data_IF_367908605943
#
_entry.id   IF_367908605943
#
_cell.length_a   1.000
_cell.length_b   1.000
_cell.length_c   1.000
_cell.angle_alpha   90.00
_cell.angle_beta   90.00
_cell.angle_gamma   90.00
#
_symmetry.space_group_name_H-M   'P 1'
#
loop_
_entity.id
_entity.type
_entity.pdbx_description
1 polymer ?
#
# COMPACT_ATOMS: atom_id res chain seq x y z
N UNK A 1 -24.49 27.32 7.16
CA UNK A 1 -23.74 26.11 6.91
C UNK A 1 -24.34 25.10 6.48
N UNK A 2 -24.34 24.73 4.88
CA UNK A 2 -24.61 23.69 5.22
C UNK A 2 -24.20 22.30 5.65
N UNK A 3 -25.18 21.33 6.32
CA UNK A 3 -24.26 20.33 6.86
C UNK A 3 -23.76 19.66 6.39
N UNK A 4 -22.18 19.46 5.64
CA UNK A 4 -21.85 18.35 4.59
C UNK A 4 -22.03 16.97 5.07
N UNK A 5 -22.79 15.77 4.29
CA UNK A 5 -23.37 14.69 4.01
C UNK A 5 -22.27 13.61 4.07
N UNK A 6 -21.73 12.67 4.64
CA UNK A 6 -21.12 11.46 4.61
C UNK A 6 -21.76 10.12 4.05
N UNK A 7 -22.02 9.66 2.88
CA UNK A 7 -22.58 8.85 2.64
C UNK A 7 -22.09 7.92 2.90
N UNK A 8 -22.33 6.40 2.98
CA UNK A 8 -21.77 5.21 3.04
C UNK A 8 -22.74 4.07 2.61
N UNK A 9 -21.99 3.37 2.24
CA UNK A 9 -22.44 1.99 1.49
C UNK A 9 -21.93 1.03 1.50
N UNK A 10 -22.29 -0.21 2.06
CA UNK A 10 -21.97 -1.38 2.60
C UNK A 10 -22.36 -2.76 1.23
N UNK A 11 -21.06 -3.44 1.29
CA UNK A 11 -21.67 -4.25 0.13
C UNK A 11 -22.01 -5.64 1.19
N UNK A 12 -23.58 -5.61 0.87
CA UNK A 12 -24.56 -6.45 1.35
C UNK A 12 -24.06 -7.52 1.73
N UNK A 13 -23.26 -8.28 1.16
CA UNK A 13 -23.05 -9.62 1.19
C UNK A 13 -22.12 -10.09 2.51
N UNK A 14 -21.22 -9.06 3.02
CA UNK A 14 -20.21 -8.74 4.20
C UNK A 14 -21.19 -7.96 5.25
N UNK A 15 -22.13 -7.41 5.04
CA UNK A 15 -22.79 -6.39 6.00
C UNK A 15 -22.28 -7.27 7.77
N UNK A 16 -22.89 -8.24 7.67
CA UNK A 16 -23.05 -9.27 8.93
C UNK A 16 -21.52 -10.22 9.32
N UNK A 17 -20.95 -9.53 8.70
CA UNK A 17 -19.44 -10.15 9.13
C UNK A 17 -18.97 -9.88 10.26
N UNK A 18 -18.28 -10.02 10.89
CA UNK A 18 -17.36 -9.79 12.15
C UNK A 18 -16.51 -8.30 12.13
N UNK A 19 -15.84 -8.05 11.20
CA UNK A 19 -15.00 -7.24 10.60
C UNK A 19 -15.58 -6.28 9.87
N UNK A 20 -16.65 -6.09 9.35
CA UNK A 20 -17.33 -5.13 8.74
C UNK A 20 -18.29 -4.42 10.08
N UNK A 21 -18.74 -5.08 11.06
CA UNK A 21 -19.81 -5.00 12.15
C UNK A 21 -18.91 -3.99 13.02
N UNK A 22 -17.17 -4.18 13.36
CA UNK A 22 -16.17 -3.79 13.88
C UNK A 22 -15.90 -2.25 12.69
N UNK A 23 -15.81 -2.42 11.41
CA UNK A 23 -15.77 -1.07 10.97
C UNK A 23 -16.70 -0.19 11.08
N UNK A 24 -17.85 -0.65 11.07
CA UNK A 24 -19.13 0.39 10.89
C UNK A 24 -19.53 0.69 11.80
N UNK A 25 -18.99 0.25 13.33
CA UNK A 25 -19.41 0.54 14.95
C UNK A 25 -17.89 1.63 15.09
N UNK A 26 -16.85 1.07 14.43
CA UNK A 26 -15.86 2.45 14.71
C UNK A 26 -16.28 3.90 13.94
N UNK A 27 -16.43 3.35 12.62
CA UNK A 27 -17.14 4.52 11.98
C UNK A 27 -17.90 5.60 12.40
N UNK A 28 -19.13 4.98 12.57
CA UNK A 28 -20.72 5.57 13.24
C UNK A 28 -19.51 6.12 14.88
N UNK A 29 -18.75 5.87 15.82
CA UNK A 29 -18.79 6.48 17.20
C UNK A 29 -18.04 7.48 16.60
N UNK A 30 -16.82 8.21 15.54
CA UNK A 30 -15.93 8.83 15.16
C UNK A 30 -17.14 9.80 14.71
N UNK A 31 -17.83 9.35 13.41
CA UNK A 31 -18.65 10.05 13.24
C UNK A 31 -19.28 11.18 13.98
N UNK A 32 -20.30 10.79 14.97
CA UNK A 32 -20.54 10.88 15.55
C UNK A 32 -19.84 11.93 16.68
N UNK A 33 -18.80 11.85 17.32
CA UNK A 33 -17.51 12.60 18.24
C UNK A 33 -17.30 13.92 17.27
N UNK A 34 -17.34 13.95 15.67
CA UNK A 34 -16.53 14.58 14.83
C UNK A 34 -17.63 15.30 14.17
N UNK A 35 -19.33 14.82 14.93
CA UNK A 35 -20.19 15.60 14.64
C UNK A 35 -20.17 15.69 12.57
N UNK A 36 -19.71 14.86 12.00
CA UNK A 36 -19.74 14.45 10.77
C UNK A 36 -21.25 13.30 11.09
N UNK A 37 -22.41 14.08 9.95
CA UNK A 37 -23.33 13.68 9.30
C UNK A 37 -23.54 12.65 8.63
N UNK A 38 -23.57 11.25 8.97
CA UNK A 38 -23.63 10.06 8.17
C UNK A 38 -24.55 9.46 7.02
N UNK A 39 -25.05 9.31 6.32
CA UNK A 39 -26.16 8.39 5.69
C UNK A 39 -25.74 7.34 5.19
N UNK A 40 -26.51 6.36 5.37
CA UNK A 40 -26.19 4.97 5.12
C UNK A 40 -27.08 4.71 3.44
N UNK A 41 -26.26 4.48 2.61
CA UNK A 41 -27.03 4.46 1.22
C UNK A 41 -27.32 3.06 0.25
N UNK A 42 -28.07 2.58 -0.24
CA UNK A 42 -28.42 1.60 -0.82
C UNK A 42 -27.62 1.63 -2.21
N UNK A 43 -27.28 2.84 -2.84
CA UNK A 43 -26.83 2.58 -4.31
C UNK A 43 -26.15 4.22 -4.34
N UNK A 44 -24.99 4.43 -5.28
CA UNK A 44 -24.73 5.90 -5.43
C UNK A 44 -26.10 6.92 -5.73
N UNK A 45 -26.88 6.39 -6.99
CA UNK A 45 -27.97 7.53 -7.22
C UNK A 45 -28.40 8.31 -6.09
N UNK A 46 -28.44 7.61 -4.84
CA UNK A 46 -29.59 7.78 -3.85
C UNK A 46 -28.84 9.69 -3.22
N UNK A 47 -27.73 9.69 -3.80
CA UNK A 47 -26.75 10.86 -3.68
C UNK A 47 -27.42 11.93 -4.43
N UNK A 48 -27.46 13.03 -3.96
CA UNK A 48 -28.47 13.96 -4.47
C UNK A 48 -27.22 14.82 -5.38
N UNK A 49 -27.73 15.42 -6.92
CA UNK A 49 -26.92 15.92 -7.86
C UNK A 49 -26.53 17.46 -6.95
N UNK A 50 -27.65 18.21 -6.55
CA UNK A 50 -27.18 19.03 -5.81
C UNK A 50 -25.77 19.03 -4.35
N UNK A 51 -25.52 18.11 -4.66
CA UNK A 51 -24.07 17.73 -3.22
C UNK A 51 -23.02 17.79 -4.38
N UNK A 52 -22.03 18.81 -4.49
CA UNK A 52 -21.36 19.27 -5.06
C UNK A 52 -20.17 18.47 -4.47
N UNK A 53 -20.24 18.19 -3.09
CA UNK A 53 -18.79 17.92 -2.62
C UNK A 53 -19.00 16.28 -2.12
N UNK A 54 -19.55 15.81 -2.34
CA UNK A 54 -20.37 14.19 -1.77
C UNK A 54 -19.62 13.46 -1.78
N UNK A 55 -19.09 12.96 -0.63
CA UNK A 55 -18.01 11.92 -0.36
C UNK A 55 -18.77 10.38 -0.13
N UNK A 56 -18.33 9.41 -0.80
CA UNK A 56 -19.00 8.21 -0.42
C UNK A 56 -18.35 6.94 -0.06
N UNK A 57 -18.31 6.81 1.23
CA UNK A 57 -17.52 5.48 1.76
C UNK A 57 -18.08 4.56 1.52
N UNK A 58 -17.20 3.52 0.64
CA UNK A 58 -17.66 2.31 0.42
C UNK A 58 -16.74 1.20 0.81
N UNK A 59 -18.14 0.55 1.89
CA UNK A 59 -17.30 -1.02 2.76
C UNK A 59 -17.25 -1.86 2.17
N UNK A 60 -16.03 -2.84 1.47
CA UNK A 60 -16.05 -3.77 0.54
C UNK A 60 -14.96 -4.87 1.09
N UNK A 61 -15.75 -6.08 0.36
CA UNK A 61 -14.48 -6.96 -0.05
C UNK A 61 -14.17 -7.56 -1.16
N UNK A 62 -14.95 -7.04 -1.58
CA UNK A 62 -14.96 -7.80 -3.53
C UNK A 62 -14.49 -6.62 -4.39
N UNK A 63 -13.21 -7.23 -5.32
CA UNK A 63 -12.87 -6.13 -6.15
C UNK A 63 -13.35 -5.75 -7.11
N UNK A 64 -14.38 -6.36 -7.54
CA UNK A 64 -15.44 -6.44 -8.62
C UNK A 64 -16.37 -5.16 -8.28
N UNK A 65 -17.14 -5.03 -7.21
CA UNK A 65 -17.96 -4.45 -6.44
C UNK A 65 -17.43 -3.06 -6.26
N UNK A 66 -16.07 -3.04 -5.76
CA UNK A 66 -14.94 -1.60 -5.19
C UNK A 66 -15.53 -0.67 -7.10
N UNK A 67 -14.71 -1.33 -7.86
CA UNK A 67 -14.19 -1.01 -9.22
C UNK A 67 -15.65 -0.89 -9.43
N UNK A 68 -16.52 -1.25 -9.56
CA UNK A 68 -18.18 -0.74 -10.25
C UNK A 68 -18.18 0.44 -9.48
N UNK A 69 -18.37 0.75 -8.04
CA UNK A 69 -18.71 1.89 -7.41
C UNK A 69 -17.68 3.03 -7.26
N UNK A 70 -16.83 2.72 -7.24
CA UNK A 70 -16.00 4.19 -7.73
C UNK A 70 -15.97 4.32 -9.07
N UNK A 71 -16.34 3.99 -10.29
CA UNK A 71 -17.07 4.39 -11.54
C UNK A 71 -18.32 5.14 -10.97
N UNK A 72 -19.28 4.70 -11.12
CA UNK A 72 -20.94 5.06 -10.80
C UNK A 72 -20.32 6.19 -9.97
N UNK A 73 -19.73 6.56 -8.77
CA UNK A 73 -19.21 7.41 -8.07
C UNK A 73 -18.57 8.77 -8.98
N UNK A 74 -17.78 8.88 -9.93
CA UNK A 74 -16.89 9.58 -10.57
C UNK A 74 -17.99 10.29 -11.36
N UNK A 75 -18.67 9.48 -12.14
CA UNK A 75 -19.78 9.20 -13.15
C UNK A 75 -20.61 10.95 -12.98
N UNK A 76 -21.08 11.47 -11.19
CA UNK A 76 -21.75 11.48 -10.47
C UNK A 76 -20.56 12.95 -9.69
N UNK A 77 -19.67 12.94 -9.99
CA UNK A 77 -18.75 13.77 -9.03
C UNK A 77 -19.03 13.74 -7.75
N UNK A 78 -18.88 12.51 -7.49
CA UNK A 78 -18.90 12.17 -6.12
C UNK A 78 -17.50 11.51 -5.82
N UNK A 79 -16.66 12.21 -4.46
CA UNK A 79 -15.33 11.61 -3.85
C UNK A 79 -15.84 10.16 -3.43
N UNK A 80 -15.04 8.67 -4.57
CA UNK A 80 -15.23 7.72 -3.55
C UNK A 80 -13.86 7.70 -2.54
N UNK A 81 -14.50 7.27 -1.53
CA UNK A 81 -13.38 6.21 -0.08
C UNK A 81 -13.78 4.73 0.03
N UNK A 82 -12.51 4.45 -0.26
CA UNK A 82 -12.58 2.62 -0.37
C UNK A 82 -12.20 2.56 1.56
N UNK A 83 -12.70 1.79 1.74
CA UNK A 83 -12.90 0.99 3.13
C UNK A 83 -12.78 -0.61 3.07
N UNK A 84 -11.56 -0.87 3.03
CA UNK A 84 -11.07 -2.07 2.56
C UNK A 84 -9.78 -3.49 3.36
N UNK A 85 -10.10 -4.32 3.91
CA UNK A 85 -9.13 -5.28 4.33
C UNK A 85 -8.20 -5.64 2.79
N UNK A 86 -7.68 -5.16 2.55
CA UNK A 86 -6.47 -5.64 1.09
C UNK A 86 -5.52 -4.83 1.48
N UNK A 87 -3.95 -5.64 0.61
CA UNK A 87 -2.77 -5.45 0.97
C UNK A 87 -2.55 -4.97 -0.85
N UNK A 88 -3.33 -5.06 -1.58
CA UNK A 88 -3.10 -4.18 -2.84
C UNK A 88 -4.13 -3.14 -3.12
N UNK A 89 -3.87 -2.52 -3.96
CA UNK A 89 -4.86 -1.06 -4.53
C UNK A 89 -5.64 -1.79 -5.40
N UNK A 90 -7.03 -1.53 -5.57
CA UNK A 90 -8.05 -1.87 -6.43
C UNK A 90 -7.46 -1.35 -8.04
N UNK A 91 -7.22 -1.78 -8.85
CA UNK A 91 -7.15 -0.88 -10.39
C UNK A 91 -7.90 -0.10 -10.57
N UNK A 92 -8.60 0.90 -9.67
CA UNK A 92 -8.98 2.29 -9.69
C UNK A 92 -8.45 3.33 -8.98
N UNK A 93 -8.45 4.41 -9.41
CA UNK A 93 -8.05 5.32 -8.88
C UNK A 93 -9.08 5.77 -7.21
N UNK A 94 -9.24 6.11 -5.96
CA UNK A 94 -9.60 6.34 -5.37
C UNK A 94 -9.18 6.07 -3.84
N UNK A 95 -9.50 7.11 -2.32
CA UNK A 95 -8.96 7.67 -1.19
C UNK A 95 -9.18 5.88 -0.72
N UNK A 96 -8.52 5.53 0.25
CA UNK A 96 -8.28 4.51 1.04
C UNK A 96 -8.14 4.35 2.10
N UNK A 97 -9.04 3.64 2.75
CA UNK A 97 -8.72 3.27 4.11
C UNK A 97 -8.24 1.35 4.24
N UNK A 98 -7.12 1.03 4.56
CA UNK A 98 -6.56 -0.03 4.32
C UNK A 98 -5.77 -0.87 5.37
N UNK A 99 -5.72 -2.22 5.38
CA UNK A 99 -5.23 -2.57 6.21
C UNK A 99 -4.05 -3.11 5.88
N UNK A 100 -2.63 -3.04 6.45
CA UNK A 100 -1.10 -3.45 5.68
C UNK A 100 -0.74 -5.21 5.95
N UNK A 101 -1.45 -5.81 5.18
CA UNK A 101 -1.65 -7.16 4.82
C UNK A 101 0.12 -7.83 5.06
N UNK A 102 1.26 -7.20 4.62
CA UNK A 102 2.49 -7.34 4.57
C UNK A 102 2.71 -7.14 6.11
N UNK A 103 2.59 -6.15 6.70
CA UNK A 103 3.23 -6.00 8.06
C UNK A 103 2.37 -6.67 8.81
N UNK A 104 0.90 -7.09 8.84
CA UNK A 104 0.49 -8.38 9.41
C UNK A 104 1.21 -9.73 9.08
N UNK A 105 1.50 -10.21 8.53
CA UNK A 105 2.22 -11.89 7.37
C UNK A 105 3.65 -11.37 8.40
N UNK A 106 4.26 -10.23 8.23
CA UNK A 106 6.00 -10.06 8.96
C UNK A 106 5.48 -10.16 10.42
N UNK A 107 5.14 -9.55 10.92
CA UNK A 107 4.10 -10.04 12.41
C UNK A 107 4.17 -11.58 12.55
N UNK A 108 3.62 -12.27 11.97
CA UNK A 108 3.01 -13.60 12.10
C UNK A 108 4.51 -14.28 12.39
N UNK A 109 5.39 -13.96 10.36
CA UNK A 109 6.50 -14.70 10.76
C UNK A 109 7.49 -14.46 11.35
N UNK A 110 7.68 -13.19 12.10
CA UNK A 110 8.78 -12.86 13.16
C UNK A 110 8.08 -12.93 14.33
N UNK A 111 6.73 -13.36 14.97
CA UNK A 111 6.53 -13.67 15.71
C UNK A 111 7.08 -15.20 16.09
N UNK A 112 6.61 -16.26 15.07
CA UNK A 112 6.87 -18.04 15.30
C UNK A 112 8.07 -17.76 14.93
N UNK A 113 8.97 -16.92 14.57
CA UNK A 113 10.59 -17.36 14.36
C UNK A 113 11.12 -17.04 15.83
N UNK A 114 10.54 -15.84 16.21
CA UNK A 114 11.08 -15.37 17.90
C UNK A 114 10.99 -16.25 18.59
N UNK A 115 9.85 -17.05 18.42
CA UNK A 115 9.53 -18.14 19.53
C UNK A 115 10.26 -19.59 19.32
N UNK A 116 11.15 -19.40 17.96
CA UNK A 116 11.81 -21.12 17.41
C UNK A 116 11.57 -21.59 16.69
N UNK A 117 10.15 -21.37 15.70
CA UNK A 117 10.00 -21.75 14.77
C UNK A 117 10.77 -21.89 13.38
N UNK A 118 10.99 -22.61 12.74
CA UNK A 118 11.71 -22.71 11.61
C UNK A 118 11.20 -22.45 10.44
N UNK A 119 10.81 -23.77 10.19
CA UNK A 119 9.61 -24.09 9.20
C UNK A 119 8.03 -23.87 9.23
N UNK A 120 7.58 -23.31 8.56
CA UNK A 120 6.38 -22.57 8.65
C UNK A 120 5.90 -23.09 7.49
N UNK A 121 4.53 -23.11 7.27
CA UNK A 121 3.60 -24.09 6.49
C UNK A 121 2.49 -22.35 6.64
N UNK A 122 1.66 -21.56 5.47
CA UNK A 122 0.55 -20.97 5.38
C UNK A 122 -0.51 -22.09 4.76
N UNK A 123 -1.61 -22.32 5.62
CA UNK A 123 -2.85 -22.75 6.12
C UNK A 123 -4.14 -22.04 5.25
N UNK A 124 -4.63 -22.96 4.65
CA UNK A 124 -6.69 -22.73 4.34
C UNK A 124 -5.98 -21.64 3.43
N UNK A 125 -5.48 -21.11 2.73
CA UNK A 125 -5.17 -19.89 1.65
C UNK A 125 -6.66 -20.29 0.30
N UNK A 126 -7.52 -19.18 0.50
CA UNK A 126 -8.77 -19.48 -0.18
C UNK A 126 -8.74 -18.84 -1.21
N UNK A 127 -8.29 -19.03 -3.01
CA UNK A 127 -8.33 -18.38 -4.05
C UNK A 127 -8.98 -17.07 -4.19
N UNK A 128 -10.37 -17.51 -3.79
CA UNK A 128 -11.53 -16.44 -4.14
C UNK A 128 -11.39 -15.52 -2.94
N UNK A 129 -10.63 -15.47 -2.13
CA UNK A 129 -10.70 -14.06 -1.24
C UNK A 129 -9.30 -13.41 -1.52
N UNK A 130 -9.93 -12.20 -1.69
CA UNK A 130 -9.11 -10.62 -1.98
C UNK A 130 -7.69 -10.52 -1.54
N UNK A 131 -7.88 -10.87 0.17
CA UNK A 131 -6.36 -11.29 1.20
C UNK A 131 -5.98 -11.81 1.33
N UNK A 132 -6.32 -13.42 0.96
CA UNK A 132 -5.33 -14.25 0.97
C UNK A 132 -4.02 -14.26 0.14
N UNK A 133 -4.63 -14.29 -0.96
CA UNK A 133 -3.36 -14.48 -2.70
C UNK A 133 -2.52 -12.86 -2.04
N UNK A 134 -2.74 -12.38 -1.53
CA UNK A 134 -1.40 -10.98 -1.18
C UNK A 134 -0.63 -11.63 0.23
N UNK A 135 -1.94 -12.33 1.38
CA UNK A 135 -0.93 -13.16 2.30
C UNK A 135 -0.15 -14.38 1.72
N UNK A 136 -0.58 -15.23 0.86
CA UNK A 136 0.13 -15.68 0.09
C UNK A 136 2.05 -15.64 -0.46
N UNK A 137 1.24 -14.22 -1.36
CA UNK A 137 2.49 -13.17 -1.10
C UNK A 137 3.77 -12.55 -0.67
N UNK A 138 3.23 -11.96 0.15
CA UNK A 138 3.84 -11.73 1.58
C UNK A 138 4.74 -12.87 2.42
N UNK A 139 3.66 -14.02 2.49
CA UNK A 139 4.34 -15.38 3.19
C UNK A 139 5.76 -15.69 2.30
N UNK A 140 5.42 -15.87 0.78
CA UNK A 140 6.75 -16.71 0.37
C UNK A 140 7.97 -15.40 0.27
N UNK A 141 7.24 -14.58 0.11
CA UNK A 141 8.46 -13.19 0.34
C UNK A 141 9.32 -13.10 1.67
N UNK A 142 8.59 -13.39 3.12
CA UNK A 142 9.11 -13.23 4.49
C UNK A 142 9.61 -14.39 5.03
N UNK A 143 9.42 -15.53 4.20
CA UNK A 143 10.11 -16.84 5.41
C UNK A 143 10.80 -17.33 3.63
N UNK A 144 11.12 -17.30 2.47
CA UNK A 144 11.51 -17.92 1.64
C UNK A 144 11.27 -19.45 1.39
N UNK A 145 9.91 -19.15 1.94
CA UNK A 145 9.02 -20.84 1.91
C UNK A 145 8.72 -21.27 0.16
N UNK A 146 8.57 -22.66 -0.10
CA UNK A 146 8.41 -22.65 -1.92
C UNK A 146 6.62 -22.75 -1.51
N UNK A 147 6.12 -22.92 -3.41
CA UNK A 147 4.50 -22.82 -3.58
C UNK A 147 4.06 -23.94 -2.41
N UNK A 148 4.57 -24.82 -2.61
CA UNK A 148 4.36 -26.02 -1.87
C UNK A 148 3.91 -26.33 -0.59
N UNK A 149 4.61 -25.33 0.31
CA UNK A 149 4.36 -24.71 1.65
C UNK A 149 3.15 -23.93 2.17
N UNK A 150 2.47 -23.67 0.85
CA UNK A 150 1.19 -22.81 1.13
C UNK A 150 -0.41 -23.85 0.47
N UNK A 151 -0.69 -24.46 1.64
CA UNK A 151 -2.31 -25.00 1.55
C UNK A 151 -3.39 -24.63 1.15
N UNK A 152 -3.54 -24.58 0.02
CA UNK A 152 -5.08 -23.80 -0.50
C UNK A 152 -6.21 -24.32 0.02
N UNK A 153 -7.53 -23.60 0.32
CA UNK A 153 -8.29 -24.72 0.79
C UNK A 153 -9.12 -25.03 -0.55
N UNK A 154 -9.64 -26.21 -0.29
CA UNK A 154 -10.35 -26.97 -0.93
C UNK A 154 -11.62 -27.63 -1.03
N UNK A 155 -12.74 -26.56 -1.48
CA UNK A 155 -14.21 -27.09 -0.90
C UNK A 155 -14.82 -26.59 0.60
N UNK A 156 -13.66 -27.61 1.47
CA UNK A 156 -13.90 -28.04 2.87
C UNK A 156 -12.36 -27.69 3.75
N UNK A 157 -12.43 -27.17 4.85
CA UNK A 157 -11.03 -27.29 5.77
C UNK A 157 -11.02 -28.93 5.86
N UNK A 158 -11.87 -29.74 6.03
CA UNK A 158 -11.13 -31.06 6.80
C UNK A 158 -10.69 -31.92 5.35
N UNK A 159 -10.96 -31.68 3.94
CA UNK A 159 -10.33 -31.31 2.94
C UNK A 159 -8.33 -31.27 2.27
N UNK A 160 -8.58 -29.87 2.73
CA UNK A 160 -7.44 -29.26 3.56
C UNK A 160 -6.63 -29.58 4.65
N UNK A 161 -7.14 -29.90 5.46
CA UNK A 161 -6.70 -30.68 6.92
C UNK A 161 -5.73 -32.04 6.19
N UNK A 162 -6.69 -33.24 5.29
CA UNK A 162 -6.27 -34.58 4.90
C UNK A 162 -4.79 -34.38 3.98
N UNK A 163 -5.11 -32.98 3.30
CA UNK A 163 -4.04 -32.99 2.58
C UNK A 163 -3.31 -32.10 3.49
N UNK A 164 -2.81 -31.40 4.43
CA UNK A 164 -1.75 -30.98 5.21
C UNK A 164 -1.48 -31.98 6.14
N UNK A 165 -2.07 -32.94 6.46
CA UNK A 165 -1.75 -34.26 7.74
C UNK A 165 -0.28 -35.01 7.33
N UNK A 166 -0.73 -35.77 6.62
CA UNK A 166 0.71 -36.40 6.02
C UNK A 166 2.24 -35.31 5.69
N UNK A 167 2.27 -34.51 5.86
CA UNK A 167 3.03 -32.94 5.62
C UNK A 167 3.37 -32.47 7.29
N UNK A 168 2.86 -32.62 8.18
CA UNK A 168 2.93 -32.06 8.85
C UNK A 168 3.85 -32.00 10.18
N UNK A 169 4.65 -33.09 10.08
CA UNK A 169 6.25 -33.03 10.81
C UNK A 169 6.98 -32.46 9.64
N UNK A 170 7.03 -32.19 8.76
CA UNK A 170 7.67 -31.02 8.33
C UNK A 170 7.53 -29.65 9.07
N UNK A 171 6.46 -29.15 9.72
CA UNK A 171 6.90 -27.76 10.05
C UNK A 171 6.16 -27.80 11.44
N UNK A 172 7.25 -26.77 12.21
CA UNK A 172 6.83 -26.59 13.72
C UNK A 172 6.05 -25.26 13.75
N UNK A 173 5.55 -24.18 12.69
CA UNK A 173 4.58 -23.49 12.97
C UNK A 173 3.83 -23.24 11.83
N UNK A 174 2.34 -23.15 12.15
CA UNK A 174 1.25 -22.74 10.54
C UNK A 174 0.97 -21.46 11.49
N UNK A 175 0.68 -20.62 9.62
CA UNK A 175 -0.36 -19.33 9.78
C UNK A 175 -1.25 -19.68 8.80
N UNK A 176 -2.32 -19.89 9.75
CA UNK A 176 -3.68 -19.96 9.05
C UNK A 176 -4.11 -18.33 8.45
N UNK A 177 -5.08 -18.25 7.74
CA UNK A 177 -5.16 -17.19 6.58
C UNK A 177 -6.44 -16.55 7.57
N UNK A 178 -6.94 -17.63 8.03
CA UNK A 178 -7.90 -16.86 9.39
C UNK A 178 -8.48 -17.67 10.41
N UNK A 179 -9.50 -17.25 11.70
CA UNK A 179 -9.59 -17.64 12.69
C UNK A 179 -10.19 -19.10 12.52
N UNK A 180 -11.28 -19.06 11.65
CA UNK A 180 -11.77 -20.45 11.42
C UNK A 180 -11.19 -21.59 10.73
N UNK A 181 -9.77 -21.11 10.02
CA UNK A 181 -8.98 -21.94 9.76
C UNK A 181 -7.92 -22.80 10.99
N UNK A 182 -7.54 -21.76 11.22
CA UNK A 182 -6.74 -21.86 12.82
C UNK A 182 -7.88 -23.04 13.68
N UNK A 183 -9.18 -22.73 14.02
CA UNK A 183 -9.84 -23.21 15.22
C UNK A 183 -10.34 -24.71 14.19
N UNK A 184 -10.65 -24.80 13.00
CA UNK A 184 -10.53 -26.19 12.38
C UNK A 184 -9.59 -27.10 12.69
N UNK A 185 -8.59 -26.18 12.42
CA UNK A 185 -7.22 -27.41 12.37
C UNK A 185 -7.17 -27.33 13.73
N UNK A 186 -6.69 -26.34 15.02
CA UNK A 186 -6.20 -26.99 15.81
C UNK A 186 -7.49 -28.27 16.58
N UNK A 187 -8.76 -28.29 16.11
CA UNK A 187 -9.75 -29.49 15.81
C UNK A 187 -9.34 -30.49 15.70
N UNK A 188 -8.73 -30.35 14.43
CA UNK A 188 -8.91 -31.57 13.48
C UNK A 188 -7.27 -32.16 14.23
N UNK A 189 -6.34 -31.32 14.17
CA UNK A 189 -4.60 -32.03 15.57
C UNK A 189 -5.27 -32.72 16.47
N UNK A 190 -6.29 -32.17 17.22
CA UNK A 190 -6.47 -32.97 18.65
C UNK A 190 -7.43 -34.65 18.26
N UNK A 191 -8.36 -34.12 17.43
CA UNK A 191 -8.68 -35.42 16.81
C UNK A 191 -7.89 -36.42 16.64
N UNK A 192 -6.68 -36.16 15.54
CA UNK A 192 -5.91 -36.82 15.37
C UNK A 192 -4.76 -37.14 16.18
N UNK A 193 -4.72 -36.79 17.71
CA UNK A 193 -3.62 -37.22 18.71
C UNK A 193 -2.58 -36.68 18.82
N UNK A 194 -2.30 -35.32 17.87
CA UNK A 194 -1.00 -34.39 17.94
C UNK A 194 -1.55 -33.44 18.87
N UNK A 195 -0.37 -33.86 19.96
CA UNK A 195 -0.45 -32.09 20.91
C UNK A 195 0.84 -31.55 21.09
N UNK A 196 0.42 -30.30 21.60
CA UNK A 196 1.59 -29.75 21.35
C UNK A 196 2.18 -29.02 20.23
N UNK A 197 1.94 -29.18 19.09
CA UNK A 197 2.90 -28.74 17.98
C UNK A 197 2.07 -28.88 16.76
N UNK A 198 1.94 -27.94 15.72
CA UNK A 198 2.70 -27.01 15.51
C UNK A 198 2.23 -25.89 16.25
N UNK A 199 3.02 -25.17 16.69
CA UNK A 199 2.49 -23.82 16.62
C UNK A 199 1.84 -22.62 15.71
N UNK A 200 0.25 -22.17 16.29
CA UNK A 200 -0.65 -21.85 15.13
C UNK A 200 -0.75 -20.34 15.57
N UNK A 201 -0.61 -19.69 14.75
CA UNK A 201 -1.11 -18.66 14.19
C UNK A 201 -2.33 -17.88 13.59
N UNK A 202 -3.15 -17.24 13.37
CA UNK A 202 -4.10 -16.66 12.80
C UNK A 202 -3.82 -15.35 12.67
N UNK A 203 -5.20 -14.60 11.68
CA UNK A 203 -5.68 -13.38 11.45
C UNK A 203 -7.03 -13.16 11.54
N UNK A 204 -7.62 -11.94 12.22
CA UNK A 204 -8.57 -11.20 12.37
C UNK A 204 -8.84 -11.51 14.14
N UNK A 205 -8.76 -11.81 14.99
CA UNK A 205 -8.57 -11.53 16.66
C UNK A 205 -10.20 -11.64 17.00
N UNK A 206 -11.09 -13.16 16.19
CA UNK A 206 -12.11 -12.93 16.05
C UNK A 206 -12.48 -13.98 17.78
N UNK A 207 -14.58 -13.50 18.43
CA UNK A 207 -14.30 -13.67 19.80
C UNK A 207 -13.61 -15.49 20.37
N UNK A 208 -14.08 -16.24 19.06
CA UNK A 208 -13.68 -17.50 18.90
C UNK A 208 -12.45 -17.57 19.44
N UNK A 209 -11.14 -16.81 19.08
CA UNK A 209 -10.16 -17.18 19.62
C UNK A 209 -9.71 -16.97 20.98
N UNK A 210 -10.30 -16.42 21.70
CA UNK A 210 -10.69 -16.52 23.27
C UNK A 210 -11.63 -17.85 23.83
N UNK A 211 -12.80 -18.20 23.43
CA UNK A 211 -13.27 -19.28 23.90
C UNK A 211 -12.64 -20.44 23.26
N UNK A 212 -11.94 -20.33 22.32
CA UNK A 212 -11.47 -21.99 21.79
C UNK A 212 -10.34 -22.79 22.57
N UNK A 213 -10.34 -24.06 22.60
CA UNK A 213 -9.11 -24.56 23.42
C UNK A 213 -8.42 -25.19 22.35
N UNK A 214 -7.07 -24.80 22.48
CA UNK A 214 -6.50 -24.37 23.30
C UNK A 214 -6.65 -22.83 22.71
N UNK A 215 -6.69 -21.53 23.68
CA UNK A 215 -7.30 -20.60 22.71
C UNK A 215 -5.80 -19.86 21.63
N UNK A 216 -6.73 -19.37 20.89
CA UNK A 216 -5.66 -18.81 19.43
C UNK A 216 -5.28 -17.36 19.31
N UNK A 217 -3.56 -17.46 19.56
CA UNK A 217 -3.05 -16.46 18.95
C UNK A 217 -2.73 -16.02 17.74
N UNK A 218 -3.75 -14.68 17.46
CA UNK A 218 -4.16 -14.47 16.08
C UNK A 218 -3.55 -12.61 15.76
N UNK A 219 -3.64 -12.15 15.10
CA UNK A 219 -3.37 -10.70 14.42
C UNK A 219 -4.56 -10.52 14.19
N UNK A 220 -5.06 -9.05 14.87
CA UNK A 220 -6.03 -8.28 14.36
C UNK A 220 -6.01 -6.98 13.95
N UNK A 221 -6.24 -6.55 12.71
CA UNK A 221 -6.35 -4.84 12.35
C UNK A 221 -6.92 -3.99 13.27
N UNK A 222 -6.45 -2.94 13.56
CA UNK A 222 -6.93 -1.83 14.17
C UNK A 222 -7.83 -1.04 14.06
N UNK A 223 -9.26 -1.97 14.58
CA UNK A 223 -11.09 -0.93 13.89
C UNK A 223 -10.93 -0.15 14.95
N UNK A 224 -10.08 -0.07 15.84
CA UNK A 224 -10.65 1.14 16.87
C UNK A 224 -10.41 2.32 16.20
N UNK A 225 -9.08 2.53 15.68
CA UNK A 225 -8.68 3.47 14.82
C UNK A 225 -9.00 3.65 13.37
N UNK A 226 -9.90 2.69 12.91
CA UNK A 226 -10.30 2.91 11.51
C UNK A 226 -11.74 4.24 10.98
N UNK A 227 -12.13 3.99 12.43
CA UNK A 227 -13.42 5.33 11.89
C UNK A 227 -12.60 6.78 11.67
N UNK A 228 -11.62 6.67 12.79
CA UNK A 228 -10.92 7.88 12.82
C UNK A 228 -9.84 8.24 11.44
N UNK A 229 -9.34 6.99 10.80
CA UNK A 229 -8.56 7.58 9.03
C UNK A 229 -9.46 7.92 8.56
N UNK A 230 -11.03 7.00 8.45
CA UNK A 230 -11.93 7.22 7.55
C UNK A 230 -12.31 8.71 7.35
N UNK A 231 -12.92 9.17 8.93
CA UNK A 231 -12.85 10.49 8.63
C UNK A 231 -11.90 11.61 8.12
N UNK A 232 -10.52 11.47 9.10
CA UNK A 232 -9.60 12.27 8.50
C UNK A 232 -9.39 12.48 7.09
N UNK A 233 -9.44 10.95 6.34
CA UNK A 233 -9.69 10.75 4.59
C UNK A 233 -10.95 12.17 4.02
N UNK A 234 -11.94 11.94 4.73
CA UNK A 234 -13.06 12.88 4.44
C UNK A 234 -13.13 14.12 4.31
N UNK A 235 -12.44 14.56 5.62
CA UNK A 235 -12.36 15.80 6.35
C UNK A 235 -10.76 16.28 4.95
N UNK A 236 -9.64 15.45 4.90
CA UNK A 236 -8.42 16.21 3.95
C UNK A 236 -8.97 16.19 2.40
N UNK A 237 -9.91 16.08 1.88
CA UNK A 237 -10.51 15.27 0.39
C UNK A 237 -11.30 16.63 0.61
N UNK A 238 -12.21 16.91 1.31
CA UNK A 238 -12.99 18.62 1.38
C UNK A 238 -12.30 19.43 1.66
N UNK A 239 -11.23 19.66 2.15
CA UNK A 239 -10.03 20.51 2.62
C UNK A 239 -9.41 20.64 1.06
N UNK A 240 -8.54 20.06 0.79
CA UNK A 240 -7.46 20.02 0.24
C UNK A 240 -7.68 19.71 -1.52
N UNK A 241 -8.50 20.36 -2.17
CA UNK A 241 -8.86 20.33 -3.58
C UNK A 241 -7.76 19.54 -4.61
N UNK A 242 -6.49 19.84 -4.17
CA UNK A 242 -5.23 19.72 -5.20
C UNK A 242 -5.14 17.94 -4.53
N UNK A 243 -5.38 17.29 -3.89
CA UNK A 243 -5.35 16.09 -3.47
C UNK A 243 -6.06 14.83 -4.44
N UNK A 244 -5.29 14.30 -5.54
CA UNK A 244 -6.21 13.54 -6.12
C UNK A 244 -7.00 12.01 -5.16
N UNK A 245 -6.14 11.35 -3.96
CA UNK A 245 -6.26 10.72 -3.29
C UNK A 245 -5.81 10.42 -2.37
N UNK A 246 -6.04 10.09 -1.01
CA UNK A 246 -5.11 9.47 0.31
C UNK A 246 -5.51 8.37 0.72
N UNK A 247 -4.25 7.72 1.10
CA UNK A 247 -4.37 6.65 1.35
C UNK A 247 -3.31 6.24 2.77
N UNK A 248 -4.52 5.45 4.00
CA UNK A 248 -4.26 5.77 4.95
C UNK A 248 -4.42 4.00 5.52
N UNK A 249 -3.00 3.11 5.55
CA UNK A 249 -2.66 2.03 5.76
C UNK A 249 -2.93 2.11 7.78
N UNK A 250 -3.68 1.26 8.79
CA UNK A 250 -3.66 0.58 9.56
C UNK A 250 -3.04 -0.14 10.15
N UNK A 251 -1.84 -0.12 11.26
CA UNK A 251 -1.22 -1.22 11.85
C UNK A 251 -2.01 -2.51 12.78
N UNK A 252 -1.55 -3.65 12.32
CA UNK A 252 -1.90 -4.71 13.01
C UNK A 252 -1.48 -4.68 14.73
N UNK A 253 -1.79 -5.69 15.03
CA UNK A 253 -1.38 -6.04 16.63
C UNK A 253 -1.64 -7.78 16.84
N UNK A 254 -0.47 -7.91 17.61
CA UNK A 254 -0.31 -9.64 17.66
C UNK A 254 -1.31 -10.06 19.05
N UNK A 255 -1.89 -10.78 19.17
CA UNK A 255 -2.23 -11.46 20.49
C UNK A 255 -2.33 -13.06 20.81
N UNK A 256 -1.16 -12.63 21.49
CA UNK A 256 -0.54 -14.01 22.15
C UNK A 256 -1.42 -14.89 23.07
N UNK A 257 -1.17 -16.00 22.94
CA UNK A 257 -2.46 -16.99 23.29
C UNK A 257 -2.02 -18.71 23.74
N UNK A 258 -2.99 -19.60 24.31
CA UNK A 258 -2.49 -20.78 24.34
C UNK A 258 -1.65 -21.44 23.19
N UNK A 259 -2.43 -21.21 21.86
CA UNK A 259 -1.87 -22.13 20.47
C UNK A 259 -0.58 -21.51 19.90
N UNK A 260 0.29 -21.16 20.79
CA UNK A 260 1.60 -20.57 20.61
C UNK A 260 2.13 -20.62 21.92
N UNK A 261 1.55 -21.65 22.58
CA UNK A 261 1.81 -21.58 24.22
C UNK A 261 2.20 -20.41 25.44
N UNK A 262 1.72 -19.04 25.20
CA UNK A 262 1.99 -17.92 25.55
C UNK A 262 3.34 -17.88 25.55
N UNK A 263 4.30 -17.78 24.92
CA UNK A 263 5.57 -17.91 24.47
C UNK A 263 5.59 -16.19 24.03
N UNK A 264 6.35 -15.23 24.98
CA UNK A 264 6.09 -13.69 24.34
C UNK A 264 6.85 -13.52 23.46
N UNK A 265 6.54 -12.80 22.80
CA UNK A 265 6.90 -11.68 21.55
C UNK A 265 8.34 -11.56 21.82
N UNK A 266 9.63 -11.99 21.26
CA UNK A 266 10.73 -11.52 20.94
C UNK A 266 11.08 -10.91 20.29
N UNK A 267 11.22 -9.15 19.56
CA UNK A 267 11.76 -8.91 18.72
C UNK A 267 12.81 -9.55 17.96
N UNK A 268 12.41 -9.75 16.73
CA UNK A 268 14.05 -10.07 16.15
C UNK A 268 15.07 -9.38 16.58
N UNK A 269 16.46 -9.75 16.36
CA UNK A 269 17.37 -8.84 16.75
C UNK A 269 17.31 -7.93 15.12
N UNK A 270 17.98 -6.85 15.24
CA UNK A 270 17.30 -5.38 14.42
C UNK A 270 17.97 -5.93 13.24
N UNK A 271 15.97 -5.38 12.23
CA UNK A 271 16.87 -6.07 10.69
C UNK A 271 17.93 -5.86 10.27
N UNK A 272 18.54 -7.14 9.63
CA UNK A 272 20.03 -6.56 9.16
C UNK A 272 19.66 -6.03 7.78
N UNK A 273 19.80 -4.72 7.59
CA UNK A 273 18.87 -4.16 6.37
C UNK A 273 20.57 -4.66 5.42
N UNK A 274 19.47 -5.36 4.44
CA UNK A 274 20.37 -6.08 3.14
C UNK A 274 21.26 -4.80 3.00
N UNK A 275 22.96 -5.12 2.69
CA UNK A 275 23.74 -3.94 2.29
C UNK A 275 23.16 -3.37 1.01
N UNK A 276 22.68 -2.24 1.05
CA UNK A 276 22.60 -1.72 -0.70
C UNK A 276 23.39 -2.31 -1.64
N UNK A 277 23.09 -3.35 -2.12
CA UNK A 277 24.10 -3.51 -3.07
C UNK A 277 23.55 -2.67 -4.17
N UNK A 278 24.13 -1.32 -4.35
CA UNK A 278 24.49 -0.63 -5.32
C UNK A 278 24.20 -0.99 -6.90
N UNK A 279 22.40 -0.95 -6.65
CA UNK A 279 22.09 -1.57 -8.25
C UNK A 279 22.89 -0.53 -9.09
N UNK A 280 23.62 -0.47 -9.87
CA UNK A 280 23.78 0.59 -10.47
C UNK A 280 22.37 0.60 -11.94
N UNK A 281 22.08 2.28 -11.48
CA UNK A 281 20.47 2.34 -12.28
C UNK A 281 21.55 2.68 -13.96
N UNK A 282 21.50 1.80 -14.65
CA UNK A 282 22.43 1.93 -16.21
C UNK A 282 21.52 2.99 -16.54
N UNK A 283 20.39 3.11 -16.35
CA UNK A 283 19.97 4.00 -17.08
C UNK A 283 19.99 5.64 -17.36
N UNK A 284 20.17 6.10 -15.43
CA UNK A 284 20.96 7.33 -15.50
C UNK A 284 22.77 7.15 -15.54
N UNK A 285 23.11 6.10 -16.42
CA UNK A 285 24.75 6.26 -16.74
C UNK A 285 24.57 6.32 -18.44
N UNK A 286 23.38 5.80 -19.44
CA UNK A 286 23.40 6.12 -20.57
C UNK A 286 24.00 7.65 -21.06
N UNK A 287 24.65 7.21 -22.07
CA UNK A 287 25.18 8.75 -22.55
C UNK A 287 24.36 10.01 -23.21
N UNK A 288 22.95 9.46 -23.42
CA UNK A 288 22.37 9.91 -24.02
C UNK A 288 21.30 10.84 -22.77
N UNK A 289 20.58 9.79 -22.05
CA UNK A 289 19.88 10.83 -20.36
C UNK A 289 21.42 11.55 -19.67
N UNK A 290 22.26 11.17 -19.60
CA UNK A 290 23.22 12.18 -18.77
C UNK A 290 23.17 13.34 -19.43
N UNK A 291 22.99 13.51 -21.11
CA UNK A 291 22.86 14.50 -22.03
C UNK A 291 21.93 15.25 -21.56
N UNK A 292 20.51 14.80 -21.79
CA UNK A 292 19.43 14.88 -21.30
C UNK A 292 19.49 15.89 -19.98
N UNK A 293 19.62 15.04 -19.18
CA UNK A 293 19.70 15.43 -17.66
C UNK A 293 20.45 16.83 -17.30
N UNK A 294 22.02 17.16 -18.11
CA UNK A 294 22.72 18.40 -18.32
C UNK A 294 21.92 19.33 -19.02
N UNK A 295 21.07 19.23 -20.06
CA UNK A 295 20.44 19.66 -20.62
C UNK A 295 19.10 20.55 -19.92
N UNK A 296 17.99 19.68 -19.35
CA UNK A 296 17.18 19.81 -17.88
C UNK A 296 17.74 20.98 -16.96
N UNK A 297 18.98 20.78 -16.64
CA UNK A 297 19.97 21.51 -15.25
C UNK A 297 19.47 23.13 -15.89
N UNK A 298 20.17 23.07 -17.29
CA UNK A 298 20.03 24.35 -17.99
C UNK A 298 18.96 25.32 -18.46
N UNK A 299 17.98 24.34 -18.48
CA UNK A 299 16.88 25.09 -18.72
C UNK A 299 15.93 25.37 -17.48
N UNK A 300 16.46 24.57 -16.68
CA UNK A 300 15.78 25.09 -15.15
C UNK A 300 16.09 26.41 -14.39
N UNK A 301 17.70 26.70 -14.64
CA UNK A 301 18.76 27.53 -14.24
C UNK A 301 18.64 28.64 -15.43
N UNK A 302 18.48 28.30 -16.52
CA UNK A 302 18.96 29.95 -17.48
C UNK A 302 17.72 30.78 -17.15
N UNK A 303 17.83 32.03 -17.06
CA UNK A 303 16.88 33.04 -17.44
C UNK A 303 16.82 33.19 -19.03
N UNK A 304 15.68 34.13 -19.33
CA UNK A 304 15.38 34.67 -21.06
C UNK A 304 16.23 34.83 -21.60
N UNK A 305 17.88 35.81 -21.14
CA UNK A 305 18.88 36.23 -21.67
C UNK A 305 19.79 34.51 -21.89
N UNK A 306 19.93 34.15 -20.79
CA UNK A 306 20.99 33.23 -20.95
C UNK A 306 20.31 32.06 -22.02
N UNK A 307 18.91 31.87 -21.74
CA UNK A 307 18.10 31.62 -23.51
C UNK A 307 18.30 31.52 -24.75
N UNK A 308 18.33 33.02 -24.59
CA UNK A 308 18.84 33.72 -25.66
C UNK A 308 20.38 33.83 -26.26
N UNK A 309 21.04 33.60 -25.38
CA UNK A 309 22.52 33.36 -25.84
C UNK A 309 22.88 32.05 -26.22
N UNK A 310 22.09 30.91 -25.95
CA UNK A 310 22.04 29.27 -25.97
C UNK A 310 21.50 29.17 -27.16
N UNK A 311 20.60 30.22 -27.31
CA UNK A 311 19.92 29.96 -28.94
C UNK A 311 21.40 30.54 -29.94
N UNK A 312 21.72 31.64 -29.68
CA UNK A 312 22.75 32.02 -30.64
C UNK A 312 24.01 31.39 -30.34
N UNK A 313 24.49 30.57 -29.84
CA UNK A 313 25.66 29.84 -29.56
C UNK A 313 25.08 28.50 -30.37
N UNK A 314 23.91 27.97 -30.75
CA UNK A 314 23.97 26.88 -31.53
C UNK A 314 23.95 27.40 -32.59
N UNK A 315 23.68 28.80 -33.43
CA UNK A 315 24.21 29.09 -34.55
C UNK A 315 24.96 29.37 -34.62
N UNK A 316 25.95 28.91 -34.39
CA UNK A 316 27.44 29.55 -34.18
C UNK A 316 28.09 30.80 -34.23
N UNK A 317 26.93 31.68 -33.63
CA UNK A 317 27.55 32.80 -33.45
C UNK A 317 28.76 33.39 -33.11
N UNK A 318 29.63 34.00 -33.17
CA UNK A 318 30.20 34.67 -32.07
C UNK A 318 30.29 35.35 -30.91
N UNK A 319 30.81 35.43 -29.96
CA UNK A 319 30.52 36.18 -28.44
C UNK A 319 30.27 37.76 -28.92
N UNK A 320 31.43 38.49 -29.86
CA UNK A 320 30.84 39.91 -30.17
C UNK A 320 29.33 39.73 -31.06
N UNK A 321 29.13 38.72 -32.03
CA UNK A 321 28.10 38.85 -32.35
C UNK A 321 27.06 38.62 -31.43
N UNK A 322 27.02 37.51 -30.46
CA UNK A 322 26.01 37.48 -29.80
C UNK A 322 25.35 38.91 -28.82
N UNK A 323 26.76 39.56 -28.42
CA UNK A 323 26.85 40.49 -27.41
C UNK A 323 26.32 41.80 -28.34
N UNK A 324 26.28 41.94 -29.54
CA UNK A 324 25.49 43.23 -30.01
C UNK A 324 24.10 42.39 -30.40
N UNK A 325 23.45 41.36 -30.75
CA UNK A 325 22.42 41.17 -30.68
C UNK A 325 21.20 41.11 -29.36
N UNK A 326 21.99 40.64 -28.28
CA UNK A 326 21.64 40.83 -26.72
C UNK A 326 21.56 42.43 -26.28
N UNK A 327 22.76 43.17 -26.61
CA UNK A 327 22.83 44.38 -26.16
C UNK A 327 23.48 44.53 -25.20
N UNK A 328 24.34 43.59 -24.98
CA UNK A 328 25.32 43.41 -23.70
C UNK A 328 26.61 43.35 -24.48
N UNK A 329 27.80 43.61 -22.86
CA UNK A 329 29.57 43.50 -23.17
C UNK A 329 29.51 42.27 -23.61
N UNK A 330 30.96 42.36 -24.42
CA UNK A 330 30.90 40.59 -24.83
C UNK A 330 31.51 39.36 -23.37
N UNK A 331 32.33 41.09 -22.27
CA UNK A 331 32.71 40.15 -20.92
C UNK A 331 30.97 39.59 -20.18
N UNK A 332 29.97 40.19 -20.17
CA UNK A 332 29.15 39.75 -19.79
C UNK A 332 28.66 38.53 -20.36
N UNK A 333 28.45 38.36 -21.51
CA UNK A 333 28.31 36.92 -22.13
C UNK A 333 29.19 36.19 -22.09
N UNK A 334 30.37 35.97 -22.17
CA UNK A 334 31.52 34.76 -21.48
C UNK A 334 31.08 34.70 -20.34
N UNK A 335 30.85 35.44 -19.43
CA UNK A 335 30.75 35.26 -17.89
C UNK A 335 29.18 34.40 -17.75
N UNK A 336 28.34 34.94 -18.57
CA UNK A 336 27.14 33.56 -18.11
C UNK A 336 27.06 32.49 -19.09
N UNK A 337 27.80 32.13 -20.28
CA UNK A 337 28.54 31.45 -20.76
C UNK A 337 29.28 30.23 -19.37
N UNK A 338 30.43 30.84 -18.86
CA UNK A 338 31.23 30.11 -18.36
C UNK A 338 30.18 29.55 -17.33
N UNK A 339 29.36 30.50 -16.57
CA UNK A 339 28.48 30.27 -15.59
C UNK A 339 27.13 28.63 -16.16
N UNK A 340 26.82 28.31 -16.99
CA UNK A 340 26.78 27.70 -17.94
C UNK A 340 26.91 26.52 -18.22
N UNK A 341 28.40 26.49 -18.13
CA UNK A 341 29.64 25.19 -18.53
C UNK A 341 30.05 24.45 -17.35
N UNK A 342 29.55 25.68 -16.18
CA UNK A 342 30.20 25.14 -14.74
C UNK A 342 28.93 24.30 -14.86
N UNK A 343 27.98 24.82 -14.49
CA UNK A 343 26.52 24.11 -14.35
C UNK A 343 26.34 22.58 -15.32
N UNK A 344 26.87 22.56 -15.67
CA UNK A 344 26.70 21.43 -16.68
C UNK A 344 27.67 19.93 -16.72
N UNK A 345 28.81 20.89 -15.79
CA UNK A 345 30.12 20.46 -15.64
C UNK A 345 31.03 19.89 -17.59
N UNK A 346 30.88 20.94 -18.48
CA UNK A 346 31.51 21.31 -19.51
C UNK A 346 32.68 22.37 -19.46
N UNK A 347 33.84 22.07 -19.87
CA UNK A 347 34.91 23.01 -19.88
C UNK A 347 35.39 23.77 -21.16
N UNK A 348 34.48 23.79 -21.84
CA UNK A 348 34.67 24.36 -23.50
C UNK A 348 33.04 24.86 -23.75
N UNK A 349 32.80 25.70 -24.97
CA UNK A 349 31.75 26.64 -25.50
C UNK A 349 31.41 25.38 -26.46
N UNK A 350 32.56 24.79 -27.17
CA UNK A 350 32.32 23.64 -27.74
C UNK A 350 31.49 22.45 -27.55
N UNK A 351 31.61 21.77 -26.16
CA UNK A 351 30.85 20.93 -25.37
C UNK A 351 29.84 21.08 -25.11
N UNK A 352 29.29 22.70 -24.60
CA UNK A 352 27.66 23.22 -24.28
C UNK A 352 27.48 23.19 -25.63
N UNK A 353 27.46 23.37 -26.95
CA UNK A 353 26.76 23.42 -27.61
C UNK A 353 26.35 22.26 -28.12
N UNK A 354 27.19 20.88 -27.81
CA UNK A 354 27.17 19.80 -28.11
C UNK A 354 26.15 19.15 -26.91
N UNK A 355 26.02 19.53 -25.95
CA UNK A 355 24.84 19.52 -25.18
C UNK A 355 23.10 19.65 -25.93
N UNK A 356 23.08 20.73 -26.42
CA UNK A 356 22.01 21.63 -26.96
C UNK A 356 21.37 20.85 -27.90
N UNK A 357 22.01 19.71 -28.82
CA UNK A 357 21.92 18.62 -29.70
C UNK A 357 20.96 19.48 -30.51
N UNK A 358 19.56 18.91 -31.38
CA UNK A 358 18.52 19.49 -32.22
C UNK A 358 17.14 20.69 -31.75
N UNK A 359 17.80 21.10 -30.12
CA UNK A 359 17.22 21.99 -29.71
C UNK A 359 16.91 23.24 -29.78
N UNK A 360 17.82 23.76 -30.34
CA UNK A 360 18.12 25.21 -31.25
C UNK A 360 18.82 25.54 -32.25
#
# INVERSE_FOLDING_TARGET
MCVQMLYLMTEKMYRDFPWCQRSLKSLRAEAKKKHVALQEIGGIPEIPASDPEAVAMLLCATESWIRRRVCEARARNVHPVALYNRGRRPDCTCSAVTMDLNEAMQLAVDYLRGIGCSRLALYAVNPEATSDPCRMEAFLRFTQARPEDCYAFDRSLSQTFSAFLPHLDAYDGVICTNDYAAASLLHNLQCAGVAGRPHVISFGNMEICSFFKPTITSISDDYEHFGAAAISIYKSVLREKYISTVEVSLHSRLHVRDSTQNLPFRAPDAPVCPAEAARKNLFYQDPDVDRMRKMELLFNYCDELDLQILHLLGENQSYAAISEAIYASETAVKYRVRNMENLCGVHSRSELKALLWDVF
#
